data_IF_642024021372
#
_entry.id   IF_642024021372
#
_cell.length_a   1.000
_cell.length_b   1.000
_cell.length_c   1.000
_cell.angle_alpha   90.00
_cell.angle_beta   90.00
_cell.angle_gamma   90.00
#
_symmetry.space_group_name_H-M   'P 1'
#
loop_
_entity.id
_entity.type
_entity.pdbx_description
1 polymer ?
#
# COMPACT_ATOMS: atom_id res chain seq x y z
N UNK A 1 -12.97 6.31 -2.59
CA UNK A 1 -12.96 6.56 -4.23
C UNK A 1 -13.37 7.76 -5.13
N UNK A 2 -12.59 8.04 -5.98
CA UNK A 2 -12.93 8.85 -7.02
C UNK A 2 -13.78 8.15 -8.05
N UNK A 3 -14.61 9.26 -8.91
CA UNK A 3 -15.08 8.98 -10.45
C UNK A 3 -15.12 9.97 -11.32
N UNK A 4 -15.36 9.70 -12.19
CA UNK A 4 -15.59 10.73 -13.20
C UNK A 4 -16.49 12.18 -13.31
N UNK A 5 -16.22 13.24 -13.20
CA UNK A 5 -16.83 14.52 -12.59
C UNK A 5 -18.73 13.91 -13.26
N UNK A 6 -19.44 14.36 -12.64
CA UNK A 6 -20.71 14.39 -13.23
C UNK A 6 -21.36 15.64 -11.97
N UNK A 7 -21.70 17.11 -13.34
CA UNK A 7 -21.93 18.41 -12.60
C UNK A 7 -23.28 18.25 -11.45
N UNK A 8 -24.56 17.22 -11.90
CA UNK A 8 -25.28 16.94 -10.63
C UNK A 8 -25.07 16.10 -9.16
N UNK A 9 -23.89 15.57 -9.68
CA UNK A 9 -23.48 14.37 -8.85
C UNK A 9 -22.20 15.44 -7.63
N UNK A 10 -21.27 15.98 -8.25
CA UNK A 10 -20.25 17.07 -7.85
C UNK A 10 -20.71 18.19 -7.17
N UNK A 11 -22.03 19.11 -7.76
CA UNK A 11 -22.52 19.83 -7.06
C UNK A 11 -22.88 19.40 -5.73
N UNK A 12 -23.71 18.38 -5.20
CA UNK A 12 -24.49 18.10 -4.57
C UNK A 12 -23.11 17.52 -3.56
N UNK A 13 -22.30 16.74 -3.42
CA UNK A 13 -21.13 16.53 -3.00
C UNK A 13 -20.74 17.92 -2.46
N UNK A 14 -19.66 18.65 -2.83
CA UNK A 14 -19.36 19.81 -2.75
C UNK A 14 -20.35 20.81 -1.63
N UNK A 15 -21.94 21.10 -2.02
CA UNK A 15 -22.42 21.31 -1.09
C UNK A 15 -22.65 20.63 0.42
N UNK A 16 -22.49 19.37 0.38
CA UNK A 16 -22.74 18.38 1.69
C UNK A 16 -21.11 18.62 2.49
N UNK A 17 -19.79 19.08 1.73
CA UNK A 17 -19.09 19.19 2.01
C UNK A 17 -18.69 20.90 3.06
N UNK A 18 -19.40 21.76 2.14
CA UNK A 18 -19.60 23.25 3.06
C UNK A 18 -20.77 22.99 4.04
N UNK A 19 -21.67 22.54 4.15
CA UNK A 19 -22.26 21.62 5.33
C UNK A 19 -21.50 20.95 6.30
N UNK A 20 -20.62 20.34 6.17
CA UNK A 20 -19.37 19.62 7.15
C UNK A 20 -18.54 20.96 7.17
N UNK A 21 -18.04 21.89 7.13
CA UNK A 21 -17.34 23.22 7.48
C UNK A 21 -15.82 22.38 6.80
N UNK A 22 -15.73 21.62 5.82
CA UNK A 22 -14.16 20.87 4.94
C UNK A 22 -14.24 22.44 4.36
N UNK A 23 -12.56 22.14 4.41
CA UNK A 23 -12.38 23.68 3.59
C UNK A 23 -11.33 23.09 2.40
N UNK A 24 -11.12 23.64 1.01
CA UNK A 24 -10.27 23.39 -0.14
C UNK A 24 -10.63 22.37 -0.77
N UNK A 25 -9.92 21.72 -1.30
CA UNK A 25 -10.78 20.85 -2.87
C UNK A 25 -11.15 19.60 -1.53
N UNK A 26 -11.33 18.30 -2.46
CA UNK A 26 -11.55 16.87 -1.74
C UNK A 26 -10.81 15.80 -1.92
N UNK A 27 -9.53 16.38 -2.17
CA UNK A 27 -8.17 15.51 -1.92
C UNK A 27 -7.96 16.07 -0.52
N UNK A 28 -7.91 17.76 -0.23
CA UNK A 28 -7.65 18.26 1.19
C UNK A 28 -8.00 17.39 2.30
N UNK A 29 -9.80 17.05 2.08
CA UNK A 29 -10.46 16.68 2.57
C UNK A 29 -9.82 15.27 3.85
N UNK A 30 -9.99 14.76 2.50
CA UNK A 30 -9.55 13.13 2.99
C UNK A 30 -8.24 13.09 3.72
N UNK A 31 -7.10 13.56 3.46
CA UNK A 31 -5.83 14.50 3.98
C UNK A 31 -5.70 14.54 5.24
N UNK A 32 -7.11 15.87 6.04
CA UNK A 32 -7.87 15.79 6.81
C UNK A 32 -8.11 14.98 8.05
N UNK A 33 -8.69 13.64 7.48
CA UNK A 33 -9.52 12.83 8.61
C UNK A 33 -8.22 11.96 8.87
N UNK A 34 -6.60 11.72 8.32
CA UNK A 34 -5.62 10.68 8.71
C UNK A 34 -5.17 10.81 9.95
N UNK A 35 -5.09 10.35 10.58
CA UNK A 35 -4.86 9.90 12.16
C UNK A 35 -3.33 8.97 11.95
N UNK A 36 -2.71 8.96 12.88
CA UNK A 36 -1.03 8.30 13.01
C UNK A 36 -1.20 6.74 12.57
N UNK A 37 -0.33 6.45 11.83
CA UNK A 37 -0.10 4.99 11.07
C UNK A 37 -1.20 4.75 9.84
N UNK A 38 -1.78 5.58 9.74
CA UNK A 38 -2.89 5.64 8.13
C UNK A 38 -1.95 5.48 7.20
N UNK A 39 -2.73 4.53 6.14
CA UNK A 39 -1.79 4.83 5.01
C UNK A 39 -3.38 5.60 4.15
N UNK A 40 -2.68 6.35 3.39
CA UNK A 40 -4.19 6.52 2.19
C UNK A 40 -4.41 5.77 1.34
N UNK A 41 -5.28 5.34 0.86
CA UNK A 41 -5.59 4.36 -0.34
C UNK A 41 -6.93 5.30 -1.61
N UNK A 42 -6.33 5.74 -2.61
CA UNK A 42 -7.10 6.48 -3.37
C UNK A 42 -7.43 5.90 -4.81
N UNK A 43 -8.85 5.26 -4.97
CA UNK A 43 -8.83 4.82 -6.73
C UNK A 43 -9.61 5.92 -7.17
N UNK A 44 -8.65 6.60 -8.15
CA UNK A 44 -8.87 7.10 -9.31
C UNK A 44 -8.90 6.51 -10.73
N UNK A 45 -9.27 5.45 -10.20
CA UNK A 45 -10.06 4.19 -12.01
C UNK A 45 -8.60 4.90 -13.17
N UNK A 46 -7.54 4.59 -12.23
CA UNK A 46 -6.53 4.72 -13.05
C UNK A 46 -6.26 6.00 -13.78
N UNK A 47 -6.70 6.78 -13.43
CA UNK A 47 -6.28 8.31 -14.47
C UNK A 47 -4.93 9.23 -13.99
N UNK A 48 -3.93 9.30 -14.83
CA UNK A 48 -2.94 9.66 -14.67
C UNK A 48 -2.98 11.79 -14.76
N UNK A 49 -3.29 11.75 -16.32
CA UNK A 49 -3.54 13.07 -16.73
C UNK A 49 -4.86 13.63 -16.34
N UNK A 50 -4.77 14.27 -15.37
CA UNK A 50 -5.85 15.57 -14.28
C UNK A 50 -6.36 14.71 -13.59
N UNK A 51 -5.32 13.56 -13.05
CA UNK A 51 -5.46 12.81 -12.28
C UNK A 51 -5.04 12.40 -10.92
N UNK A 52 -3.87 13.54 -10.68
CA UNK A 52 -2.84 13.90 -9.90
C UNK A 52 -3.06 13.93 -8.51
N UNK A 53 -3.33 13.26 -7.62
CA UNK A 53 -3.89 13.27 -6.45
C UNK A 53 -3.24 14.19 -5.37
N UNK A 54 -1.80 13.98 -5.48
CA UNK A 54 -1.24 14.57 -4.85
C UNK A 54 0.54 15.36 -4.99
N UNK A 55 0.24 16.54 -4.76
CA UNK A 55 2.28 17.19 -5.32
C UNK A 55 2.79 17.51 -4.24
N UNK A 56 3.55 18.18 -4.12
CA UNK A 56 4.53 18.19 -2.66
C UNK A 56 3.68 18.70 -1.48
N UNK A 57 3.33 19.54 -1.51
CA UNK A 57 2.49 19.72 -0.36
C UNK A 57 1.40 19.42 0.45
N UNK A 58 0.54 18.36 -0.24
CA UNK A 58 -0.60 17.24 -0.14
C UNK A 58 0.54 16.10 0.94
N UNK A 59 2.03 15.72 -0.23
CA UNK A 59 2.50 14.47 0.16
C UNK A 59 3.17 15.09 1.59
N UNK A 60 3.57 16.23 2.18
CA UNK A 60 3.86 16.52 2.84
C UNK A 60 2.91 16.21 4.22
N UNK A 61 1.82 17.21 3.96
CA UNK A 61 0.80 16.66 4.74
C UNK A 61 0.26 15.44 5.22
N UNK A 62 0.28 14.82 3.88
CA UNK A 62 0.37 13.24 4.44
C UNK A 62 0.96 12.56 5.01
N UNK A 63 2.49 13.07 4.93
CA UNK A 63 3.75 12.72 5.93
C UNK A 63 3.28 13.22 7.10
N UNK A 64 3.03 14.26 7.56
CA UNK A 64 3.08 14.74 9.00
C UNK A 64 1.88 14.28 9.43
N UNK A 65 0.86 13.78 9.31
CA UNK A 65 -0.63 13.44 10.01
C UNK A 65 -0.24 11.61 10.49
N UNK A 66 0.41 11.19 9.26
CA UNK A 66 0.31 9.52 9.65
C UNK A 66 1.77 8.77 9.54
N UNK A 67 3.08 9.73 9.16
CA UNK A 67 3.86 9.33 8.87
C UNK A 67 4.33 7.35 8.10
N UNK A 68 3.47 7.30 6.83
CA UNK A 68 3.26 6.00 6.11
C UNK A 68 3.80 6.42 4.70
N UNK A 69 2.80 6.59 4.25
CA UNK A 69 2.90 6.97 2.61
C UNK A 69 1.27 6.56 2.30
N UNK A 70 1.14 6.61 0.40
CA UNK A 70 0.20 6.72 0.02
C UNK A 70 0.45 5.61 -1.25
N UNK A 71 -1.14 4.75 -1.63
CA UNK A 71 -1.17 3.98 -2.78
C UNK A 71 -2.49 4.94 -3.05
N UNK A 72 -2.28 5.00 -4.86
CA UNK A 72 -2.90 5.46 -5.82
C UNK A 72 -3.11 5.00 -6.90
N UNK A 73 -4.47 4.57 -7.44
CA UNK A 73 -4.78 3.76 -8.39
C UNK A 73 -5.10 5.11 -9.56
N UNK A 74 -4.04 6.27 -10.06
CA UNK A 74 -4.20 7.14 -10.59
C UNK A 74 -2.58 7.87 -10.12
N UNK A 75 -2.49 9.32 -10.82
CA UNK A 75 -1.39 10.38 -10.75
C UNK A 75 -1.12 10.62 -9.86
N UNK A 76 0.35 11.26 -9.91
CA UNK A 76 0.89 12.41 -9.07
C UNK A 76 1.85 13.47 -9.47
N UNK A 77 2.12 14.39 -9.05
CA UNK A 77 3.15 15.56 -9.71
C UNK A 77 4.24 16.11 -8.27
N UNK A 78 4.90 16.47 -8.61
CA UNK A 78 6.47 17.16 -8.24
C UNK A 78 6.90 16.50 -7.41
N UNK A 79 6.88 15.04 -8.15
CA UNK A 79 7.82 13.96 -7.96
C UNK A 79 9.56 14.37 -7.03
N UNK A 80 10.04 15.05 -7.89
CA UNK A 80 11.02 15.17 -7.28
C UNK A 80 11.16 15.55 -5.92
N UNK A 81 10.64 16.50 -5.54
CA UNK A 81 10.55 16.34 -3.82
C UNK A 81 9.83 15.39 -2.77
N UNK A 82 8.68 14.44 -3.37
CA UNK A 82 8.49 13.46 -3.09
C UNK A 82 9.00 12.36 -2.90
N UNK A 83 10.18 11.95 -4.03
CA UNK A 83 11.10 10.73 -3.93
C UNK A 83 12.30 11.07 -2.91
N UNK A 84 12.15 12.93 -2.37
CA UNK A 84 13.34 12.81 -1.52
C UNK A 84 12.68 13.01 0.57
N UNK A 85 11.49 12.89 0.01
CA UNK A 85 10.87 11.93 1.79
C UNK A 85 11.23 11.15 2.41
N UNK A 86 11.96 11.21 3.03
CA UNK A 86 12.12 9.50 4.29
C UNK A 86 11.46 9.23 4.85
N UNK A 87 11.25 8.22 4.88
CA UNK A 87 10.22 7.04 5.52
C UNK A 87 8.50 7.92 5.06
N UNK A 88 8.77 7.82 3.26
CA UNK A 88 7.35 8.15 3.23
C UNK A 88 7.31 7.05 1.58
N UNK A 89 6.79 5.93 1.54
CA UNK A 89 5.94 5.54 0.38
C UNK A 89 5.26 6.10 -0.52
N UNK A 90 5.24 6.14 -2.11
CA UNK A 90 4.05 5.87 -2.76
C UNK A 90 4.29 4.97 -3.86
N UNK A 91 2.76 4.34 -4.07
CA UNK A 91 2.53 3.68 -4.99
C UNK A 91 1.56 3.99 -5.89
N UNK A 92 1.74 4.63 -6.91
CA UNK A 92 1.21 5.34 -7.99
C UNK A 92 1.06 4.30 -9.78
N UNK A 93 0.18 4.80 -10.57
CA UNK A 93 0.07 4.64 -11.60
C UNK A 93 1.38 5.00 -13.01
N UNK A 94 1.04 6.76 -12.10
CA UNK A 94 2.22 7.11 -13.06
C UNK A 94 2.64 8.86 -12.66
N UNK A 95 3.13 9.72 -13.51
CA UNK A 95 3.25 11.13 -13.11
C UNK A 95 2.79 12.22 -14.48
N UNK A 96 2.54 13.41 -13.94
CA UNK A 96 1.88 14.00 -15.01
C UNK A 96 2.08 15.47 -13.90
N UNK A 97 2.41 16.63 -14.82
CA UNK A 97 2.68 18.01 -13.83
C UNK A 97 1.15 18.56 -13.94
N UNK A 98 0.07 18.18 -14.43
CA UNK A 98 -1.36 18.79 -14.54
C UNK A 98 -2.22 18.55 -13.36
N UNK A 99 -2.98 19.91 -12.59
CA UNK A 99 -3.67 19.29 -11.45
C UNK A 99 -4.96 18.76 -11.43
N UNK A 100 -5.35 17.73 -9.84
CA UNK A 100 -6.54 16.85 -10.18
C UNK A 100 -7.49 18.08 -10.56
N UNK A 101 -8.21 17.14 -12.18
CA UNK A 101 -9.30 18.00 -12.50
C UNK A 101 -10.56 16.71 -13.04
N UNK A 102 -11.71 16.80 -13.41
CA UNK A 102 -12.58 16.39 -14.36
C UNK A 102 -12.65 14.69 -13.56
N UNK A 103 -12.55 14.55 -12.20
CA UNK A 103 -12.50 13.85 -11.25
C UNK A 103 -13.59 14.59 -9.78
N UNK A 104 -14.48 13.02 -9.45
CA UNK A 104 -15.13 13.62 -8.37
C UNK A 104 -15.35 12.86 -6.99
N UNK A 105 -15.02 12.95 -5.97
CA UNK A 105 -14.51 11.71 -4.67
C UNK A 105 -16.24 11.43 -4.49
N UNK A 106 -16.94 10.37 -4.35
CA UNK A 106 -17.94 10.01 -4.00
C UNK A 106 -18.30 9.38 -2.25
N UNK A 107 -16.85 8.94 -2.17
CA UNK A 107 -16.74 7.99 -0.48
C UNK A 107 -15.60 7.76 -0.08
N UNK A 108 -15.31 8.32 1.10
CA UNK A 108 -13.92 8.20 2.22
C UNK A 108 -14.52 7.11 2.96
N UNK A 109 -13.70 6.62 3.27
CA UNK A 109 -13.69 4.86 4.15
C UNK A 109 -14.55 4.21 3.55
N UNK A 110 -15.33 3.94 2.53
CA UNK A 110 -15.43 3.00 2.15
C UNK A 110 -14.82 1.72 1.34
N UNK A 111 -15.71 0.92 1.09
CA UNK A 111 -14.62 -0.47 0.00
C UNK A 111 -14.47 -0.06 -1.30
N UNK A 112 -12.73 -0.08 -1.63
CA UNK A 112 -12.80 0.08 -2.89
C UNK A 112 -11.85 -0.77 -3.70
N UNK A 113 -11.23 -0.64 -5.06
CA UNK A 113 -10.42 -1.75 -5.59
C UNK A 113 -8.98 -0.49 -6.19
N UNK A 114 -8.11 -1.42 -6.04
CA UNK A 114 -6.98 -0.80 -7.10
C UNK A 114 -6.55 -2.20 -7.19
N UNK A 115 -6.33 -2.04 -8.27
CA UNK A 115 -6.16 -3.56 -9.65
C UNK A 115 -7.35 -3.89 -9.18
N UNK A 116 -6.32 -5.59 -8.87
CA UNK A 116 -7.32 -6.41 -9.15
C UNK A 116 -8.14 -6.86 -7.37
N UNK A 117 -7.72 -6.25 -6.52
CA UNK A 117 -7.26 -6.17 -5.13
C UNK A 117 -8.50 -5.44 -4.28
N UNK A 118 -9.59 -6.04 -3.28
CA UNK A 118 -10.08 -4.90 -2.49
C UNK A 118 -9.61 -4.63 -1.73
N UNK A 119 -9.78 -3.76 -1.81
CA UNK A 119 -9.35 -2.43 0.08
C UNK A 119 -10.58 -2.50 0.85
N UNK A 120 -10.49 -2.81 2.02
CA UNK A 120 -11.51 -2.20 3.02
C UNK A 120 -11.24 -1.79 3.95
N UNK A 121 -11.81 -0.46 4.40
CA UNK A 121 -10.52 0.65 5.70
C UNK A 121 -10.71 -0.51 6.65
N UNK A 122 -9.30 -0.46 7.30
CA UNK A 122 -8.64 -1.01 8.76
C UNK A 122 -8.15 -2.00 7.67
N UNK A 123 -7.46 -2.21 6.56
CA UNK A 123 -6.51 -3.59 6.14
C UNK A 123 -5.24 -3.13 6.24
N UNK A 124 -4.45 -3.89 6.97
CA UNK A 124 -3.17 -3.59 6.46
C UNK A 124 -2.22 -3.37 5.30
N UNK A 125 -1.30 -2.47 5.52
CA UNK A 125 -1.11 -2.41 4.10
C UNK A 125 0.21 -2.54 3.63
N UNK A 126 0.53 -3.96 3.00
CA UNK A 126 2.36 -3.99 2.61
C UNK A 126 2.59 -4.12 1.18
N UNK A 127 3.31 -2.83 1.13
CA UNK A 127 3.93 -2.58 0.49
C UNK A 127 5.12 -3.03 0.15
N UNK A 128 5.59 -3.31 -0.93
CA UNK A 128 7.02 -3.99 -1.52
C UNK A 128 7.54 -3.36 -3.54
N UNK A 129 8.64 -3.50 -3.34
CA UNK A 129 8.84 -3.52 -4.73
C UNK A 129 8.25 -4.06 -6.13
N UNK A 130 7.92 -5.40 -5.66
CA UNK A 130 6.49 -5.85 -7.16
C UNK A 130 5.21 -5.46 -6.64
N UNK A 131 4.94 -4.67 -5.58
CA UNK A 131 3.79 -3.98 -5.49
C UNK A 131 2.97 -4.14 -4.02
N UNK A 132 1.43 -4.19 -4.02
CA UNK A 132 0.40 -3.72 -2.72
C UNK A 132 0.35 -5.00 -2.66
N UNK A 133 -0.07 -5.23 -0.95
CA UNK A 133 -1.46 -6.31 -0.61
C UNK A 133 -1.69 -5.93 0.28
N UNK A 134 -3.19 -5.95 0.31
CA UNK A 134 -4.25 -5.38 1.58
C UNK A 134 -4.26 -7.19 2.46
N UNK A 135 -4.17 -6.79 3.52
CA UNK A 135 -4.69 -8.10 4.35
C UNK A 135 -5.81 -7.46 5.38
N UNK A 136 -6.53 -8.45 5.46
CA UNK A 136 -7.77 -8.20 5.95
C UNK A 136 -6.68 -8.32 7.52
N UNK A 137 -7.40 -6.91 8.70
CA UNK A 137 -6.56 -6.95 9.92
C UNK A 137 -6.92 -8.49 11.31
N UNK A 138 -8.19 -9.24 10.69
CA UNK A 138 -7.99 -10.56 11.27
C UNK A 138 -7.04 -11.49 11.12
N UNK A 139 -6.35 -11.35 9.76
CA UNK A 139 -5.43 -11.94 9.77
C UNK A 139 -3.87 -11.87 9.49
N UNK A 140 -3.95 -10.47 9.61
CA UNK A 140 -2.98 -10.08 9.97
C UNK A 140 -1.25 -10.66 10.73
N UNK A 141 -1.80 -11.46 11.85
CA UNK A 141 -1.29 -12.17 12.84
C UNK A 141 -0.48 -13.52 12.02
N UNK A 142 -1.64 -13.95 11.30
CA UNK A 142 -1.51 -15.52 10.78
C UNK A 142 -0.83 -15.25 9.52
N UNK A 143 -0.93 -14.16 8.60
CA UNK A 143 0.14 -13.51 7.80
C UNK A 143 1.84 -13.59 8.50
N UNK A 144 1.75 -12.94 9.26
CA UNK A 144 3.10 -12.61 9.98
C UNK A 144 3.67 -13.75 10.27
N UNK A 145 3.10 -14.95 10.72
CA UNK A 145 3.49 -16.28 11.68
C UNK A 145 3.85 -16.97 10.22
N UNK A 146 3.26 -17.20 9.56
CA UNK A 146 3.37 -17.58 8.24
C UNK A 146 4.48 -17.36 7.13
N UNK A 147 4.16 -15.72 6.92
CA UNK A 147 5.85 -15.57 6.33
C UNK A 147 7.29 -15.68 7.07
N UNK A 148 7.22 -15.50 8.14
CA UNK A 148 8.38 -15.59 8.74
C UNK A 148 8.76 -17.67 9.12
N UNK A 149 7.80 -18.19 9.35
CA UNK A 149 8.12 -19.81 8.84
C UNK A 149 8.58 -20.25 7.44
N UNK A 150 7.82 -19.43 6.52
CA UNK A 150 8.15 -19.76 5.07
C UNK A 150 9.66 -19.09 4.82
N UNK A 151 10.12 -17.44 4.98
CA UNK A 151 11.30 -17.14 5.03
C UNK A 151 12.65 -17.71 6.05
N UNK A 152 12.57 -18.43 7.18
CA UNK A 152 13.26 -19.29 7.89
C UNK A 152 13.74 -20.51 6.64
N UNK A 153 12.56 -21.51 6.42
CA UNK A 153 13.16 -22.52 5.60
C UNK A 153 13.42 -22.03 3.81
N UNK A 154 13.55 -21.17 3.54
CA UNK A 154 13.73 -20.43 2.32
C UNK A 154 15.33 -19.62 2.37
N UNK A 155 15.69 -19.29 3.83
CA UNK A 155 16.77 -19.23 4.20
C UNK A 155 17.98 -20.14 4.28
N UNK A 156 16.96 -21.08 4.62
CA UNK A 156 18.11 -22.93 5.12
C UNK A 156 18.19 -23.12 3.66
N UNK A 157 17.43 -23.35 3.39
CA UNK A 157 17.32 -23.61 1.91
C UNK A 157 18.08 -23.04 0.31
N UNK A 158 18.32 -22.22 0.70
CA UNK A 158 18.98 -21.05 0.05
C UNK A 158 20.40 -21.24 0.08
N UNK A 159 20.78 -21.74 1.27
CA UNK A 159 22.17 -21.79 2.39
C UNK A 159 22.22 -22.99 1.92
N UNK A 160 21.41 -24.06 2.46
CA UNK A 160 22.17 -25.75 2.47
C UNK A 160 22.47 -25.84 0.46
N UNK A 161 21.56 -25.14 0.02
CA UNK A 161 22.05 -25.24 -1.72
C UNK A 161 23.61 -24.24 -2.14
N UNK A 162 23.72 -23.49 -1.37
CA UNK A 162 25.03 -22.85 -1.31
C UNK A 162 26.38 -23.48 -1.07
N UNK A 163 25.87 -24.89 -0.38
CA UNK A 163 26.46 -25.63 0.33
C UNK A 163 27.45 -26.75 -0.54
N UNK A 164 26.10 -26.84 -1.37
CA UNK A 164 26.24 -28.30 -2.03
C UNK A 164 25.47 -29.46 -1.18
N UNK A 165 24.94 -29.21 -0.22
CA UNK A 165 24.17 -30.32 0.73
C UNK A 165 22.76 -30.87 -0.26
N UNK A 166 22.08 -29.56 -0.33
CA UNK A 166 21.33 -30.35 -1.09
C UNK A 166 20.58 -29.99 -2.57
N UNK A 167 20.02 -30.23 -3.43
CA UNK A 167 19.83 -29.32 -4.91
C UNK A 167 18.18 -28.63 -4.72
N UNK A 168 18.15 -27.66 -5.43
CA UNK A 168 16.97 -26.71 -5.63
C UNK A 168 15.69 -27.46 -5.90
N UNK A 169 15.63 -28.52 -6.42
CA UNK A 169 14.50 -29.20 -6.45
C UNK A 169 14.02 -30.31 -5.47
N UNK A 170 15.09 -30.52 -4.29
CA UNK A 170 15.10 -30.92 -2.86
C UNK A 170 14.35 -29.70 -2.09
N UNK A 171 14.66 -28.98 -1.88
CA UNK A 171 14.24 -27.48 -1.17
C UNK A 171 12.87 -27.11 -1.38
N UNK A 172 12.61 -27.07 -3.02
CA UNK A 172 11.44 -26.41 -3.46
C UNK A 172 10.02 -27.72 -3.23
N UNK A 173 10.21 -28.69 -2.87
CA UNK A 173 9.32 -29.97 -2.69
C UNK A 173 9.08 -29.82 -0.85
N UNK A 174 8.28 -30.81 -0.32
CA UNK A 174 8.17 -30.97 1.33
C UNK A 174 9.44 -31.66 1.38
N UNK A 175 10.30 -31.34 2.43
CA UNK A 175 11.21 -31.44 3.30
C UNK A 175 11.11 -33.31 4.01
N UNK A 176 12.43 -33.86 3.27
CA UNK A 176 12.77 -35.14 4.12
C UNK A 176 12.46 -35.09 5.68
N UNK A 177 12.21 -35.94 5.92
CA UNK A 177 12.79 -36.75 7.90
C UNK A 177 14.29 -35.98 8.07
N UNK A 178 15.28 -36.49 7.12
CA UNK A 178 16.58 -35.82 7.28
C UNK A 178 16.80 -33.94 7.18
N UNK A 179 16.18 -34.17 6.00
CA UNK A 179 16.23 -32.14 6.14
C UNK A 179 15.42 -31.42 7.10
N UNK A 180 13.92 -32.06 7.74
CA UNK A 180 13.58 -31.39 8.84
C UNK A 180 14.36 -31.55 10.13
N UNK A 181 15.37 -32.59 10.43
CA UNK A 181 16.49 -32.39 11.35
C UNK A 181 17.21 -31.60 11.30
N UNK A 182 18.05 -31.28 10.32
CA UNK A 182 18.77 -30.74 9.49
C UNK A 182 18.39 -29.31 9.58
N UNK A 183 17.05 -29.03 8.99
CA UNK A 183 16.50 -27.56 9.43
C UNK A 183 16.38 -27.55 11.20
N UNK A 184 15.70 -27.88 11.89
CA UNK A 184 15.77 -27.49 13.61
C UNK A 184 16.80 -27.63 13.87
N UNK A 185 18.09 -28.05 13.78
CA UNK A 185 19.55 -27.84 14.22
C UNK A 185 20.50 -26.86 13.52
N UNK A 186 19.83 -26.42 11.84
CA UNK A 186 20.39 -24.74 11.56
C UNK A 186 19.64 -24.01 12.32
N UNK A 187 18.08 -23.69 12.65
CA UNK A 187 17.23 -23.06 12.99
C UNK A 187 18.00 -23.09 14.60
N UNK A 188 18.34 -23.81 15.35
CA UNK A 188 18.73 -23.78 16.82
C UNK A 188 19.58 -22.73 16.81
N UNK A 189 20.88 -22.75 16.15
CA UNK A 189 22.16 -22.24 15.79
C UNK A 189 22.02 -20.68 15.62
N UNK A 190 20.85 -20.30 15.25
CA UNK A 190 20.34 -18.97 14.64
C UNK A 190 19.70 -18.30 16.12
N UNK A 191 18.82 -18.51 16.75
CA UNK A 191 18.41 -18.54 17.67
C UNK A 191 18.96 -18.72 19.24
N UNK A 192 20.32 -18.87 19.35
CA UNK A 192 20.67 -18.57 20.59
C UNK A 192 21.63 -17.27 20.34
#
# INVERSE_FOLDING_TARGET
RWVPTRPDVHGSLIKQGEDENRIGGQNSWVIDELEANDLIVVDLFGKVLNGTFAGDNLATAIKSRSDTGMVIDGGIRDTQRIFQMKNFNAFIRGVDPSAIADVTMTDINGITRIGEATCVPGDVVLGTRTGVIFIPPHLAQDVVESSEAVRLKDEFGQQRIREGIYTPGEVDREFSDEMNRDFEAWKATRLS
#
